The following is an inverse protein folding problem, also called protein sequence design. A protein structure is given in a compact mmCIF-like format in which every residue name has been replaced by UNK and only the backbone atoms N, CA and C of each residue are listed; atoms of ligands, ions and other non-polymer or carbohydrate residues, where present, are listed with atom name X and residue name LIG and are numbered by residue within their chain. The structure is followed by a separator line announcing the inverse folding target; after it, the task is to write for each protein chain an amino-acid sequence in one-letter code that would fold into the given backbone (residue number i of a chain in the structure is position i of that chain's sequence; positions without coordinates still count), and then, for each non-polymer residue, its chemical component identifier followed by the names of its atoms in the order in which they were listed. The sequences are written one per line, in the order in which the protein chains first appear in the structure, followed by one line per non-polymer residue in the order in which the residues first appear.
data_IF_357634866402
#
_entry.id   IF_357634866402
#
_cell.length_a   1.000
_cell.length_b   1.000
_cell.length_c   1.000
_cell.angle_alpha   90.00
_cell.angle_beta   90.00
_cell.angle_gamma   90.00
#
_symmetry.space_group_name_H-M   'P 1'
#
loop_
_entity.id
_entity.type
_entity.pdbx_description
1 polymer ?
#
# COMPACT_ATOMS: atom_id res chain seq x y z
N UNK A 1 -6.29 -8.70 8.75
CA UNK A 1 -6.32 -9.82 7.82
C UNK A 1 -6.54 -9.10 6.49
N UNK A 2 -7.66 -8.37 6.10
CA UNK A 2 -7.78 -7.41 5.08
C UNK A 2 -7.01 -6.50 4.63
N UNK A 3 -6.21 -6.36 5.46
CA UNK A 3 -4.89 -5.67 4.90
C UNK A 3 -3.55 -6.20 4.35
N UNK A 4 -3.32 -7.69 4.22
CA UNK A 4 -2.69 -8.09 3.26
C UNK A 4 -3.24 -8.38 2.15
N UNK A 5 -4.20 -8.54 2.11
CA UNK A 5 -4.86 -8.62 0.54
C UNK A 5 -4.52 -7.16 -0.41
N UNK A 6 -5.09 -6.19 0.54
CA UNK A 6 -4.83 -4.62 -0.04
C UNK A 6 -3.36 -4.55 -0.26
N UNK A 7 -2.63 -4.86 0.37
CA UNK A 7 -0.86 -4.77 0.07
C UNK A 7 -0.93 -5.11 -1.08
N UNK A 8 -1.29 -7.00 -1.62
CA UNK A 8 -1.38 -7.25 -2.45
C UNK A 8 -1.42 -6.74 -3.88
N UNK A 9 -2.86 -5.95 -3.94
CA UNK A 9 -3.60 -5.17 -4.85
C UNK A 9 -2.97 -4.08 -5.00
N UNK A 10 -2.24 -3.38 -3.97
CA UNK A 10 -2.06 -2.21 -4.48
C UNK A 10 -0.26 -2.31 -4.85
N UNK A 11 0.52 -3.29 -4.68
CA UNK A 11 1.66 -3.60 -5.21
C UNK A 11 2.23 -3.03 -6.08
N UNK A 12 1.46 -3.46 -7.50
CA UNK A 12 1.84 -3.52 -8.99
C UNK A 12 1.91 -1.56 -9.13
N UNK A 13 0.45 -0.90 -8.89
CA UNK A 13 0.39 0.32 -8.98
C UNK A 13 1.45 0.83 -7.81
N UNK A 14 2.14 0.44 -6.63
CA UNK A 14 3.36 1.09 -5.89
C UNK A 14 4.59 0.99 -7.02
N UNK A 15 4.64 -0.06 -7.44
CA UNK A 15 6.32 -0.61 -8.11
C UNK A 15 6.18 0.03 -9.63
N UNK A 16 5.15 0.89 -10.25
CA UNK A 16 4.52 1.34 -11.70
C UNK A 16 5.68 2.82 -10.86
N UNK A 17 4.46 3.61 -9.96
CA UNK A 17 5.20 5.25 -9.45
C UNK A 17 6.15 5.01 -9.30
N UNK A 18 7.25 4.03 -8.44
CA UNK A 18 8.61 3.97 -8.25
C UNK A 18 9.30 4.10 -9.28
N UNK A 19 8.79 3.22 -10.56
CA UNK A 19 9.69 3.57 -11.74
C UNK A 19 9.91 4.40 -12.16
N UNK A 20 8.32 4.95 -12.67
CA UNK A 20 8.41 6.30 -13.10
C UNK A 20 9.35 7.57 -12.69
N UNK A 21 9.70 7.31 -10.77
CA UNK A 21 10.10 8.51 -10.17
C UNK A 21 9.63 9.29 -9.71
N UNK A 22 8.15 9.23 -9.16
CA UNK A 22 6.95 9.79 -8.36
C UNK A 22 7.67 9.90 -6.97
N UNK A 23 7.37 8.70 -6.59
CA UNK A 23 7.70 8.48 -4.89
C UNK A 23 8.27 7.12 -4.59
N UNK A 24 9.21 7.66 -3.66
CA UNK A 24 9.77 6.27 -2.50
C UNK A 24 8.49 5.70 -2.03
N UNK A 25 8.80 4.00 -2.07
CA UNK A 25 7.74 3.29 -1.74
C UNK A 25 7.85 3.04 0.34
N UNK A 26 8.58 4.28 0.48
CA UNK A 26 9.19 4.55 2.03
C UNK A 26 8.08 5.94 2.31
N UNK A 27 7.90 6.33 1.74
CA UNK A 27 6.85 7.72 1.55
C UNK A 27 5.44 7.19 1.38
N UNK A 28 5.18 6.48 0.65
CA UNK A 28 4.20 6.29 0.77
C UNK A 28 3.54 4.93 1.92
N UNK A 29 4.52 4.03 2.49
CA UNK A 29 4.34 3.04 3.87
C UNK A 29 3.69 4.29 4.95
N UNK A 30 4.58 5.10 4.99
CA UNK A 30 4.21 6.53 5.78
C UNK A 30 3.12 7.26 5.63
N UNK A 31 2.60 7.84 4.59
CA UNK A 31 1.63 8.08 4.43
C UNK A 31 0.07 7.72 4.80
N UNK A 32 0.14 5.99 4.37
CA UNK A 32 -0.76 4.89 4.93
C UNK A 32 -0.73 5.22 6.32
N UNK A 33 0.20 4.80 7.24
CA UNK A 33 0.35 4.88 8.43
C UNK A 33 -0.05 5.94 9.55
N UNK A 34 -0.01 7.14 8.77
CA UNK A 34 -0.87 8.56 8.91
C UNK A 34 -2.08 8.26 8.55
N UNK A 35 -2.77 8.31 7.25
CA UNK A 35 -3.94 8.28 7.22
C UNK A 35 -4.86 7.10 7.56
N UNK A 36 -4.36 5.80 8.53
CA UNK A 36 -4.98 4.83 9.26
C UNK A 36 -5.10 5.38 10.33
N UNK A 37 -4.55 6.42 11.17
CA UNK A 37 -4.46 6.90 12.59
C UNK A 37 -6.29 7.61 12.41
N UNK A 38 -6.41 8.28 12.15
CA UNK A 38 -8.13 9.08 12.11
C UNK A 38 -9.32 8.29 11.88
N UNK A 39 -8.66 6.87 11.20
CA UNK A 39 -9.79 5.84 10.63
C UNK A 39 -9.93 5.11 11.17
N UNK A 40 -8.61 4.65 11.79
CA UNK A 40 -9.17 3.50 13.21
C UNK A 40 -9.27 4.34 14.21
N UNK A 41 -9.08 5.27 14.94
CA UNK A 41 -9.51 6.23 15.73
C UNK A 41 -10.95 6.33 15.77
N UNK A 42 -11.90 6.50 14.68
CA UNK A 42 -12.93 6.43 14.72
C UNK A 42 -13.66 4.93 14.89
N UNK A 43 -12.85 4.29 14.23
CA UNK A 43 -13.58 2.82 14.35
C UNK A 43 -13.88 2.83 15.58
N UNK A 44 -12.30 2.60 16.12
CA UNK A 44 -12.35 1.54 17.65
C UNK A 44 -13.07 2.87 19.01
N UNK A 45 -13.04 3.80 18.48
CA UNK A 45 -13.87 4.68 19.44
C UNK A 45 -15.37 4.14 19.53
N UNK A 46 -16.15 3.91 18.30
CA UNK A 46 -17.75 3.49 18.25
C UNK A 46 -17.63 2.15 18.77
N UNK A 47 -16.59 1.20 18.68
CA UNK A 47 -16.62 0.19 19.47
C UNK A 47 -16.10 -0.12 20.84
N UNK A 48 -15.41 0.52 21.40
CA UNK A 48 -14.93 0.89 22.41
C UNK A 48 -16.00 1.61 23.54
N UNK A 49 -16.87 2.31 23.00
CA UNK A 49 -17.97 3.09 23.63
C UNK A 49 -18.62 1.79 23.64
N UNK A 50 -19.31 1.22 22.98
CA UNK A 50 -20.14 -0.14 23.12
C UNK A 50 -20.17 -1.14 24.15
N UNK A 51 -18.89 -1.24 23.91
CA UNK A 51 -18.48 -2.41 24.45
C UNK A 51 -18.00 -2.24 26.14
N UNK A 52 -17.90 -0.98 25.97
CA UNK A 52 -16.83 -0.87 27.88
C UNK A 52 -18.17 -0.42 28.43
N UNK A 53 -19.35 -0.05 28.05
CA UNK A 53 -20.71 0.52 28.64
C UNK A 53 -21.51 -0.72 29.25
N UNK A 54 -20.78 -1.69 27.99
CA UNK A 54 -22.00 -2.78 27.95
C UNK A 54 -22.05 -4.07 28.99
N UNK A 55 -20.42 -4.26 28.77
CA UNK A 55 -19.45 -5.41 29.67
C UNK A 55 -19.65 -4.80 31.47
N UNK A 56 -19.76 -3.43 31.73
CA UNK A 56 -20.28 -2.58 33.18
C UNK A 56 -18.58 -2.51 33.49
N UNK A 57 -17.50 -2.00 32.76
CA UNK A 57 -16.20 -2.09 33.34
C UNK A 57 -16.41 -0.41 34.36
N UNK A 58 -15.27 -0.37 34.97
CA UNK A 58 -15.44 0.64 36.15
C UNK A 58 -15.25 1.81 35.63
N UNK A 59 -16.23 2.44 35.87
CA UNK A 59 -17.15 4.02 35.13
C UNK A 59 -16.24 4.95 35.71
N UNK A 60 -15.11 4.95 35.66
CA UNK A 60 -13.60 5.87 35.58
C UNK A 60 -13.16 6.83 34.37
N UNK A 61 -12.89 7.81 34.04
CA UNK A 61 -12.80 8.50 33.31
C UNK A 61 -11.25 8.54 32.71
N UNK A 62 -10.59 8.28 33.52
CA UNK A 62 -9.07 8.13 33.60
C UNK A 62 -8.81 6.54 33.09
N UNK A 63 -9.64 5.60 33.52
CA UNK A 63 -9.28 4.28 33.08
C UNK A 63 -10.10 3.80 31.48
N UNK A 64 -10.88 4.41 31.37
CA UNK A 64 -11.66 4.41 29.59
C UNK A 64 -10.80 4.78 29.12
N UNK A 65 -9.88 6.29 29.39
CA UNK A 65 -9.15 6.57 28.29
C UNK A 65 -7.96 5.96 27.96
N UNK A 66 -7.35 5.22 29.37
CA UNK A 66 -6.20 4.25 28.99
C UNK A 66 -6.35 3.12 28.31
N UNK A 67 -7.65 2.76 28.88
CA UNK A 67 -8.19 1.69 27.61
C UNK A 67 -8.63 1.83 26.70
N UNK A 68 -8.91 3.17 25.86
CA UNK A 68 -9.41 3.33 24.73
C UNK A 68 -7.60 3.60 23.67
N UNK A 69 -7.03 4.43 24.30
CA UNK A 69 -5.60 4.68 23.72
C UNK A 69 -4.71 3.24 23.31
N UNK A 70 -4.86 2.14 24.73
CA UNK A 70 -3.65 1.10 24.62
C UNK A 70 -4.91 0.27 23.34
N UNK A 71 -5.89 0.27 23.15
CA UNK A 71 -6.82 -0.45 22.06
C UNK A 71 -6.65 0.13 20.28
N UNK A 72 -6.64 1.22 20.72
CA UNK A 72 -6.23 1.74 19.57
C UNK A 72 -4.43 2.10 19.08
N UNK A 73 -3.84 1.90 19.93
CA UNK A 73 -2.55 1.43 19.51
C UNK A 73 -1.73 0.24 19.12
N UNK A 74 -2.78 -1.00 19.96
CA UNK A 74 -3.05 -2.09 19.77
C UNK A 74 -3.20 -2.51 18.15
N UNK A 75 -4.72 -1.59 17.60
CA UNK A 75 -5.21 -2.12 16.57
C UNK A 75 -4.46 -1.47 15.56
N UNK A 76 -3.80 -0.23 15.68
CA UNK A 76 -2.79 0.40 14.73
C UNK A 76 -1.63 -0.72 14.20
N UNK A 77 -1.04 -0.76 15.40
CA UNK A 77 0.37 -1.82 15.47
C UNK A 77 -0.46 -3.23 14.58
N UNK A 78 -1.72 -4.14 14.54
CA UNK A 78 -1.80 -5.30 13.77
C UNK A 78 -2.56 -5.14 12.38
N UNK A 79 -2.84 -3.82 12.43
CA UNK A 79 -3.13 -3.13 10.71
C UNK A 79 -1.53 -3.36 10.09
N UNK A 80 -0.55 -2.43 10.88
CA UNK A 80 0.89 -3.04 10.17
C UNK A 80 1.52 -4.13 10.46
N UNK A 81 1.52 -4.89 10.81
CA UNK A 81 1.81 -6.20 10.93
C UNK A 81 1.69 -7.07 9.89
N UNK A 82 0.51 -7.01 9.63
CA UNK A 82 -0.56 -7.92 8.75
C UNK A 82 0.04 -7.11 7.08
N UNK A 83 -0.12 -6.06 6.74
CA UNK A 83 0.70 -5.17 6.17
C UNK A 83 2.55 -5.32 6.08
N UNK A 84 2.80 -5.79 6.96
CA UNK A 84 3.84 -6.43 6.93
C UNK A 84 4.18 -7.44 6.49
N UNK A 85 3.44 -8.35 6.46
CA UNK A 85 3.21 -9.67 6.27
C UNK A 85 2.96 -9.47 4.77
N UNK A 86 2.23 -9.19 4.17
CA UNK A 86 1.57 -8.53 2.77
C UNK A 86 3.13 -8.19 1.56
N UNK A 87 3.91 -7.27 2.65
CA UNK A 87 4.94 -6.60 1.66
C UNK A 87 5.97 -7.82 1.61
N UNK A 88 6.43 -8.67 2.83
CA UNK A 88 7.45 -9.63 2.71
C UNK A 88 6.94 -10.41 1.64
N UNK A 89 5.60 -10.89 1.35
CA UNK A 89 5.76 -12.95 0.57
C UNK A 89 5.22 -12.03 -1.22
N UNK A 90 5.76 -13.17 -1.94
CA UNK A 90 5.63 -13.17 -3.05
C UNK A 90 3.99 -13.72 -3.44
N UNK A 91 4.04 -14.71 -2.93
CA UNK A 91 2.53 -15.35 -3.40
C UNK A 91 1.60 -15.16 -2.29
N UNK A 92 0.25 -15.02 -3.04
CA UNK A 92 -0.70 -14.76 -2.19
C UNK A 92 -1.18 -15.26 -1.31
N UNK A 93 -1.09 -16.46 -1.54
CA UNK A 93 -1.95 -17.79 -0.87
C UNK A 93 -1.01 -18.08 -0.06
N UNK A 94 0.04 -17.88 0.07
CA UNK A 94 1.11 -18.13 1.13
C UNK A 94 1.02 -17.46 1.96
N UNK A 95 0.94 -15.95 1.87
CA UNK A 95 0.78 -14.84 2.70
C UNK A 95 -0.46 -14.73 3.53
N UNK A 96 -1.26 -15.50 2.93
CA UNK A 96 -2.65 -15.47 3.55
C UNK A 96 -2.40 -16.62 4.31
N UNK A 97 -2.01 -17.55 3.97
CA UNK A 97 -1.57 -18.99 5.54
C UNK A 97 -1.11 -18.41 6.02
N UNK A 98 0.08 -17.67 6.08
CA UNK A 98 1.19 -16.97 7.44
C UNK A 98 0.52 -16.17 8.00
N UNK A 99 -0.40 -15.21 7.59
CA UNK A 99 -1.08 -14.31 8.52
C UNK A 99 -2.44 -14.61 9.06
N UNK A 100 -2.71 -16.09 8.41
CA UNK A 100 -3.86 -17.16 9.69
C UNK A 100 -3.35 -17.50 10.98
N UNK A 101 -2.16 -18.29 10.50
CA UNK A 101 -1.44 -18.67 11.47
C UNK A 101 -0.73 -17.58 12.51
N UNK A 102 -0.16 -16.89 12.31
CA UNK A 102 0.33 -15.75 13.12
C UNK A 102 -0.60 -15.42 13.43
N UNK A 103 -1.64 -15.03 13.72
CA UNK A 103 -3.31 -14.55 14.52
C UNK A 103 -3.50 -15.60 15.27
N UNK A 104 -3.64 -17.08 14.60
CA UNK A 104 -3.68 -18.12 15.79
C UNK A 104 -2.59 -18.00 17.08
N UNK A 105 -1.20 -17.98 16.18
CA UNK A 105 0.01 -17.89 17.49
C UNK A 105 -0.23 -16.65 18.45
N UNK A 106 -0.68 -15.69 17.81
CA UNK A 106 -0.98 -14.05 18.83
C UNK A 106 -1.98 -14.66 19.69
N UNK A 107 -2.91 -15.05 19.25
CA UNK A 107 -4.29 -15.04 20.45
C UNK A 107 -4.01 -16.02 21.45
N UNK A 108 -3.10 -17.18 21.29
CA UNK A 108 -3.46 -18.59 21.64
C UNK A 108 -2.14 -18.09 23.25
N UNK A 109 -0.95 -17.19 22.82
CA UNK A 109 -0.05 -17.11 23.19
C UNK A 109 0.15 -15.05 24.10
N UNK A 110 -1.12 -15.05 23.78
CA UNK A 110 -1.36 -13.72 24.25
C UNK A 110 -1.77 -13.22 25.70
N UNK A 111 -1.24 -14.51 26.43
CA UNK A 111 -1.32 -14.15 27.92
C UNK A 111 -2.60 -14.68 28.45
N UNK A 112 -3.99 -14.43 27.83
CA UNK A 112 -5.42 -14.81 28.29
C UNK A 112 -5.48 -16.85 28.64
N UNK A 113 -5.45 -16.87 27.55
CA UNK A 113 -5.40 -18.40 27.25
C UNK A 113 -4.19 -19.39 28.27
N UNK A 114 -3.24 -18.94 27.81
CA UNK A 114 -1.82 -19.75 28.49
C UNK A 114 -1.27 -18.40 29.24
N UNK A 115 -1.25 -18.51 30.40
CA UNK A 115 -0.72 -17.06 31.42
C UNK A 115 1.12 -17.48 30.86
N UNK A 116 2.08 -16.61 31.22
CA UNK A 116 2.91 -16.13 31.21
C UNK A 116 4.14 -17.23 32.20
N UNK A 117 3.28 -17.18 32.95
CA UNK A 117 4.35 -18.30 34.36
C UNK A 117 4.08 -19.89 34.17
N UNK A 118 3.15 -20.39 33.51
CA UNK A 118 2.03 -21.76 33.18
C UNK A 118 3.01 -21.63 31.50
N UNK A 119 3.69 -21.04 30.86
CA UNK A 119 4.36 -21.17 29.33
C UNK A 119 5.38 -21.98 30.09
N UNK A 120 5.47 -22.69 29.17
CA UNK A 120 6.97 -23.32 28.81
C UNK A 120 8.14 -22.89 28.53
N UNK A 121 9.00 -22.93 29.15
CA UNK A 121 10.03 -22.27 28.96
C UNK A 121 10.53 -21.95 27.71
N UNK A 122 10.67 -22.82 26.55
CA UNK A 122 11.52 -23.08 24.78
C UNK A 122 10.00 -21.91 24.36
N UNK A 123 8.34 -21.70 25.10
CA UNK A 123 7.62 -21.01 24.07
C UNK A 123 7.76 -19.26 24.58
N UNK A 124 8.10 -18.95 25.81
CA UNK A 124 8.15 -18.07 26.20
C UNK A 124 8.37 -16.50 25.16
N UNK A 125 9.74 -16.69 24.31
CA UNK A 125 10.12 -15.92 23.77
C UNK A 125 8.82 -15.22 22.48
N UNK A 126 7.61 -15.65 22.66
CA UNK A 126 6.92 -15.62 21.25
C UNK A 126 5.74 -14.83 22.32
N UNK A 127 5.61 -15.10 23.80
CA UNK A 127 4.88 -13.71 24.53
C UNK A 127 5.62 -12.35 23.77
N UNK A 128 6.81 -12.40 24.71
CA UNK A 128 7.74 -11.14 24.14
C UNK A 128 7.52 -10.70 22.38
N UNK A 129 7.36 -11.62 21.42
CA UNK A 129 7.17 -11.15 20.22
C UNK A 129 5.94 -10.37 19.82
N UNK A 130 4.90 -10.75 20.67
CA UNK A 130 3.69 -10.36 20.55
C UNK A 130 3.11 -8.93 21.14
N UNK A 131 2.79 -7.90 20.07
CA UNK A 131 2.30 -6.88 21.14
C UNK A 131 0.93 -6.87 21.56
N UNK A 132 0.16 -7.85 21.25
CA UNK A 132 -1.14 -8.07 22.22
C UNK A 132 -0.92 -8.69 23.57
N UNK A 133 -0.03 -8.95 23.99
CA UNK A 133 0.51 -9.79 25.38
C UNK A 133 0.90 -8.40 26.05
N UNK A 134 1.18 -7.73 25.76
CA UNK A 134 1.68 -6.03 26.05
C UNK A 134 0.60 -5.74 26.67
N UNK A 135 -0.62 -5.14 25.34
CA UNK A 135 -1.76 -4.75 25.59
C UNK A 135 -2.85 -5.33 26.72
N UNK A 136 -2.89 -6.81 26.65
CA UNK A 136 -3.48 -7.47 27.34
C UNK A 136 -3.34 -7.44 29.35
N UNK A 137 -1.65 -7.34 29.47
CA UNK A 137 -1.17 -6.65 30.52
C UNK A 137 -1.55 -5.53 30.70
N UNK A 138 -1.18 -4.27 30.06
CA UNK A 138 -1.82 -2.96 30.21
C UNK A 138 -3.27 -2.69 30.28
N UNK A 139 -4.11 -3.53 29.66
CA UNK A 139 -6.09 -3.27 30.05
C UNK A 139 -5.85 -4.48 31.43
N UNK A 140 -5.67 -5.09 31.82
CA UNK A 140 -6.10 -6.01 32.78
C UNK A 140 -5.38 -5.34 34.31
N UNK A 141 -4.36 -4.88 34.28
CA UNK A 141 -4.06 -3.82 35.23
C UNK A 141 -4.42 -2.91 35.18
N UNK A 142 -5.13 -1.77 34.07
CA UNK A 142 -5.88 -0.57 34.53
C UNK A 142 -7.37 -0.82 34.79
N UNK A 143 -7.92 -1.82 34.68
CA UNK A 143 -9.47 -2.71 35.24
C UNK A 143 -9.15 -3.17 36.35
N UNK A 144 -8.18 -3.72 36.78
CA UNK A 144 -8.57 -4.28 38.09
C UNK A 144 -7.68 -3.44 39.11
N UNK A 145 -6.99 -2.06 38.59
CA UNK A 145 -6.96 -1.16 40.15
C UNK A 145 -7.67 -0.47 41.13
N UNK A 146 -7.57 -1.23 42.13
CA UNK A 146 -8.72 -0.62 43.10
C UNK A 146 -10.20 -1.18 42.68
N UNK A 147 -10.22 -2.00 42.30
CA UNK A 147 -11.11 -3.37 42.30
C UNK A 147 -10.96 -3.80 43.67
N UNK A 148 -12.49 -3.85 44.31
CA UNK A 148 -12.34 -5.19 45.56
C UNK A 148 -14.12 -5.89 44.97
N UNK A 149 -13.35 -6.81 44.43
CA UNK A 149 -14.16 -8.54 44.59
C UNK A 149 -14.46 -9.08 46.19
N UNK A 150 -15.59 -9.34 45.98
CA UNK A 150 -16.32 -10.00 47.23
C UNK A 150 -15.91 -11.84 46.66
N UNK A 151 -15.51 -12.35 47.59
CA UNK A 151 -15.47 -13.60 46.74
C UNK A 151 -17.02 -14.74 47.16
N UNK A 152 -17.24 -14.82 45.98
CA UNK A 152 -18.62 -15.69 45.96
C UNK A 152 -18.75 -17.29 45.96
N UNK A 153 -19.80 -17.70 46.38
CA UNK A 153 -19.62 -19.86 46.43
C UNK A 153 -19.60 -19.91 44.33
N UNK A 154 -18.82 -21.33 44.04
CA UNK A 154 -18.46 -21.78 44.94
C UNK A 154 -16.72 -21.78 45.43
N UNK A 155 -16.51 -20.49 45.23
CA UNK A 155 -14.93 -20.12 45.75
C UNK A 155 -14.40 -20.13 46.90
N UNK A 156 -15.44 -20.20 47.97
CA UNK A 156 -15.53 -20.89 48.92
C UNK A 156 -14.96 -21.47 49.89
N UNK A 157 -14.24 -22.01 49.95
CA UNK A 157 -13.93 -23.23 51.26
C UNK A 157 -14.04 -22.52 52.52
N UNK A 158 -14.46 -23.64 53.45
CA UNK A 158 -15.60 -24.65 52.50
C UNK A 158 -17.53 -24.58 52.49
N UNK A 159 -17.92 -25.02 51.32
CA UNK A 159 -18.91 -24.54 50.52
C UNK A 159 -20.09 -25.56 50.96
N UNK A 160 -21.18 -24.89 51.01
CA UNK A 160 -22.02 -25.64 50.97
C UNK A 160 -23.56 -25.25 52.06
N UNK A 161 -24.59 -25.54 51.86
CA UNK A 161 -25.56 -24.74 52.62
C UNK A 161 -25.55 -25.04 54.28
N UNK A 162 -25.40 -26.15 54.58
CA UNK A 162 -24.43 -26.34 56.08
C UNK A 162 -23.39 -25.09 56.63
N UNK A 163 -23.01 -24.78 55.63
CA UNK A 163 -22.18 -23.34 56.48
C UNK A 163 -22.23 -21.90 55.81
N UNK A 164 -23.88 -22.00 55.37
CA UNK A 164 -23.97 -20.24 54.79
C UNK A 164 -24.48 -19.46 56.08
N UNK A 165 -24.83 -20.39 57.10
CA UNK A 165 -24.87 -19.33 58.46
C UNK A 165 -24.08 -19.03 59.32
N UNK A 166 -22.90 -20.12 59.40
CA UNK A 166 -21.80 -20.34 60.44
C UNK A 166 -20.52 -19.05 59.77
N UNK A 167 -19.69 -18.39 61.01
CA UNK A 167 -19.52 -17.20 60.52
C UNK A 167 -18.30 -16.58 59.85
N UNK A 168 -18.53 -15.57 58.91
CA UNK A 168 -17.22 -15.10 57.33
C UNK A 168 -15.36 -16.08 58.03
N UNK A 169 -15.75 -15.96 59.90
CA UNK A 169 -14.45 -15.85 59.85
C UNK A 169 -13.50 -17.10 59.76
N UNK A 170 -13.85 -17.96 59.57
CA UNK A 170 -13.22 -19.52 58.92
C UNK A 170 -13.28 -19.82 57.82
N UNK A 171 -14.04 -18.70 56.71
CA UNK A 171 -14.32 -19.21 55.47
C UNK A 171 -12.87 -18.56 54.77
N UNK A 172 -11.96 -19.53 53.91
CA UNK A 172 -11.25 -18.85 53.07
C UNK A 172 -11.78 -19.37 51.78
N UNK A 173 -10.94 -18.16 50.90
CA UNK A 173 -11.31 -18.40 49.08
C UNK A 173 -10.32 -18.87 48.68
N UNK A 174 -10.67 -18.93 47.17
CA UNK A 174 -9.40 -20.40 46.54
C UNK A 174 -8.94 -19.35 45.64
N UNK A 175 -9.57 -18.37 45.19
CA UNK A 175 -9.04 -17.48 44.64
C UNK A 175 -7.52 -16.68 45.07
N UNK A 176 -6.50 -16.49 44.41
CA UNK A 176 -5.05 -16.00 44.44
C UNK A 176 -5.58 -14.21 44.54
N UNK A 177 -4.85 -14.13 45.37
CA UNK A 177 -4.96 -12.80 45.90
C UNK A 177 -6.13 -11.76 46.78
N UNK A 178 -7.11 -13.55 47.51
CA UNK A 178 -7.54 -13.12 48.79
C UNK A 178 -7.11 -12.71 50.40
N UNK A 179 -7.73 -11.42 50.58
CA UNK A 179 -7.12 -11.67 52.00
C UNK A 179 -8.15 -12.56 53.00
N UNK A 180 -7.68 -12.45 54.40
CA UNK A 180 -7.99 -13.54 55.65
C UNK A 180 -9.80 -13.03 55.44
N UNK A 181 -10.47 -12.41 54.83
CA UNK A 181 -11.66 -11.49 55.20
C UNK A 181 -12.36 -12.26 54.07
N UNK A 182 -12.00 -12.60 53.41
CA UNK A 182 -12.66 -13.35 51.95
C UNK A 182 -12.96 -12.34 50.95
N UNK A 183 -12.31 -10.90 51.18
CA UNK A 183 -12.56 -9.84 50.05
C UNK A 183 -11.15 -10.32 49.01
N UNK A 184 -11.16 -10.39 47.70
CA UNK A 184 -10.16 -10.11 46.52
C UNK A 184 -9.51 -8.74 46.23
N UNK A 185 -8.48 -8.13 46.25
CA UNK A 185 -7.70 -6.95 45.95
C UNK A 185 -7.40 -7.41 44.45
N UNK A 186 -8.13 -6.28 43.42
CA UNK A 186 -7.98 -6.57 42.61
C UNK A 186 -6.45 -6.68 41.69
N UNK A 187 -5.89 -5.54 42.32
CA UNK A 187 -4.15 -5.64 42.37
C UNK A 187 -3.49 -6.89 42.24
N UNK A 188 -4.03 -7.16 43.42
CA UNK A 188 -3.04 -8.38 44.65
C UNK A 188 -3.32 -9.79 43.59
N UNK A 189 -4.81 -9.92 43.10
CA UNK A 189 -4.79 -10.88 42.12
C UNK A 189 -4.12 -10.83 41.17
N UNK A 190 -4.28 -9.78 40.36
CA UNK A 190 -2.99 -9.51 39.05
C UNK A 190 -1.73 -9.94 38.75
N UNK A 191 -1.68 -8.83 40.27
CA UNK A 191 0.39 -9.71 40.72
C UNK A 191 0.41 -11.18 40.63
N UNK A 192 -0.31 -11.70 41.25
CA UNK A 192 -0.30 -13.32 42.16
C UNK A 192 -0.60 -14.38 40.86
N UNK A 193 -1.54 -14.22 39.96
CA UNK A 193 -1.97 -14.77 39.05
C UNK A 193 -1.20 -14.67 37.70
N UNK A 194 -0.85 -13.21 37.24
CA UNK A 194 -0.06 -13.02 36.18
C UNK A 194 1.63 -12.20 35.91
N UNK A 195 1.45 -11.88 37.36
CA UNK A 195 2.61 -11.11 37.75
C UNK A 195 3.13 -9.92 36.90
N UNK A 196 1.74 -9.48 37.01
CA UNK A 196 1.51 -7.39 36.14
C UNK A 196 1.41 -6.72 37.18
N UNK A 197 2.14 -5.57 37.16
CA UNK A 197 1.99 -4.91 37.71
C UNK A 197 1.61 -3.12 37.16
N UNK A 198 1.10 -2.01 38.60
CA UNK A 198 0.73 -0.89 37.70
C UNK A 198 1.46 0.11 37.11
N UNK A 199 2.99 -0.43 37.04
CA UNK A 199 4.08 0.40 36.59
C UNK A 199 4.43 -0.10 35.08
N UNK A 200 3.72 -1.17 34.55
CA UNK A 200 3.83 -1.59 33.58
C UNK A 200 2.99 -1.09 32.46
N UNK A 201 1.75 -0.33 33.10
CA UNK A 201 0.99 0.13 31.61
C UNK A 201 1.34 0.88 30.69
N UNK A 202 2.54 1.91 31.10
CA UNK A 202 2.75 2.60 30.19
C UNK A 202 4.06 2.44 29.52
N UNK A 203 4.71 1.34 29.62
CA UNK A 203 5.87 0.36 29.59
C UNK A 203 5.42 -0.23 28.38
N UNK A 204 4.09 -0.69 28.55
CA UNK A 204 3.34 -1.84 27.49
C UNK A 204 2.96 -0.77 26.79
N UNK A 205 2.41 0.35 26.73
CA UNK A 205 1.99 1.57 25.57
C UNK A 205 3.30 1.79 24.94
N UNK A 206 4.33 1.97 25.70
CA UNK A 206 5.59 2.26 24.55
C UNK A 206 6.05 1.56 23.99
N UNK A 207 6.33 -0.05 24.53
CA UNK A 207 6.54 -1.04 23.53
C UNK A 207 5.80 -1.12 22.38
N UNK A 208 4.20 -1.10 22.26
CA UNK A 208 3.17 -1.20 21.51
C UNK A 208 3.60 -0.29 20.40
N UNK A 209 3.92 1.11 21.05
CA UNK A 209 4.31 2.28 19.83
C UNK A 209 5.49 1.62 19.47
N UNK A 210 6.42 1.15 19.73
CA UNK A 210 7.51 0.97 19.41
C UNK A 210 7.41 -0.41 18.29
N UNK A 211 6.80 -1.37 18.48
CA UNK A 211 6.51 -1.48 17.68
C UNK A 211 5.73 -1.86 16.54
N UNK A 212 4.73 -0.50 16.27
CA UNK A 212 4.34 -0.50 15.53
C UNK A 212 4.97 0.79 14.35
N UNK A 213 5.85 1.43 15.44
CA UNK A 213 7.01 2.22 14.27
C UNK A 213 7.88 1.10 13.40
N UNK A 214 8.94 -0.10 14.35
CA UNK A 214 8.88 -1.25 13.86
C UNK A 214 8.62 -2.13 12.55
N UNK A 215 7.49 -2.29 12.59
CA UNK A 215 6.59 -3.05 11.51
C UNK A 215 6.13 -1.93 10.59
N UNK A 216 5.75 -0.72 10.52
CA UNK A 216 5.98 0.62 9.54
C UNK A 216 7.70 0.22 8.79
N UNK A 217 8.64 0.29 9.90
CA UNK A 217 10.31 -0.02 8.96
C UNK A 217 9.93 -1.13 8.26
N UNK A 218 9.65 -2.79 8.69
CA UNK A 218 9.55 -3.77 7.96
C UNK A 218 8.70 -3.32 6.54
N UNK A 219 7.29 -3.06 6.55
CA UNK A 219 6.91 -2.51 5.45
C UNK A 219 7.43 -2.05 4.33
N UNK A 220 8.32 -1.52 4.53
CA UNK A 220 8.91 -0.06 3.79
C UNK A 220 10.20 -0.85 3.44
N UNK A 221 10.74 -1.73 4.44
CA UNK A 221 12.53 -2.35 3.86
C UNK A 221 11.53 -3.99 2.65
N UNK A 222 10.78 -4.13 3.13
CA UNK A 222 10.08 -5.03 2.75
C UNK A 222 9.75 -4.43 0.90
N UNK A 223 9.30 -3.77 0.73
CA UNK A 223 9.05 -2.74 -0.42
C UNK A 223 10.29 -2.48 -1.30
N UNK A 224 11.04 -1.83 -0.66
CA UNK A 224 12.48 -1.42 -0.93
C UNK A 224 13.38 -2.43 -1.22
N UNK A 225 13.62 -3.89 -0.87
CA UNK A 225 14.37 -4.86 -0.95
C UNK A 225 13.68 -5.95 -2.51
N UNK A 226 12.22 -5.27 -2.06
CA UNK A 226 11.56 -6.42 -3.53
C UNK A 226 11.72 -5.15 -5.07
N UNK A 227 12.61 -5.30 -5.22
CA UNK A 227 13.23 -4.53 -6.44
C UNK A 227 12.69 -5.28 -7.49
N UNK A 228 12.16 -6.42 -7.73
CA UNK A 228 12.07 -7.79 -8.15
C UNK A 228 11.04 -7.65 -9.14
N UNK A 229 11.49 -7.62 -10.50
CA UNK A 229 11.36 -8.13 -12.21
C UNK A 229 9.47 -8.09 -12.30
N UNK A 230 9.16 -6.60 -12.76
CA UNK A 230 8.06 -6.76 -13.47
C UNK A 230 8.93 -5.62 -14.48
N UNK A 231 8.98 -6.07 -15.81
CA UNK A 231 8.89 -5.20 -17.13
C UNK A 231 9.72 -3.68 -17.16
N UNK A 232 10.88 -3.78 -18.34
CA UNK A 232 11.08 -2.45 -19.00
C UNK A 232 12.16 -1.27 -18.48
N UNK A 233 13.35 -1.52 -18.55
CA UNK A 233 14.57 -1.10 -18.54
C UNK A 233 14.91 1.08 -18.24
N UNK A 234 15.58 1.52 -17.08
CA UNK A 234 16.43 2.36 -17.78
C UNK A 234 17.37 2.13 -16.48
N UNK A 235 18.47 2.39 -17.41
CA UNK A 235 19.82 2.69 -16.56
C UNK A 235 20.19 4.19 -15.73
N UNK A 236 20.41 3.67 -14.77
CA UNK A 236 21.16 5.39 -14.14
C UNK A 236 22.07 5.73 -14.28
N UNK A 237 22.72 6.79 -14.73
CA UNK A 237 23.56 7.13 -14.65
C UNK A 237 23.90 8.54 -13.82
N UNK A 238 25.30 8.22 -13.62
CA UNK A 238 25.84 8.89 -12.44
C UNK A 238 25.37 10.78 -12.72
N UNK A 239 25.39 11.36 -11.42
CA UNK A 239 25.50 12.70 -11.76
C UNK A 239 27.34 13.19 -12.05
N UNK A 240 27.39 13.69 -13.36
CA UNK A 240 28.77 13.90 -13.69
C UNK A 240 29.20 13.79 -15.07
N UNK A 241 28.75 13.48 -15.59
CA UNK A 241 29.27 12.93 -17.20
C UNK A 241 28.82 14.13 -18.14
N UNK A 242 29.50 14.59 -18.46
CA UNK A 242 29.23 16.13 -19.15
C UNK A 242 29.93 15.60 -21.09
N UNK A 243 29.20 15.72 -21.72
CA UNK A 243 29.47 15.81 -23.32
C UNK A 243 29.09 16.78 -23.76
N UNK A 244 30.09 17.95 -24.29
CA UNK A 244 29.60 18.62 -25.39
C UNK A 244 28.52 19.18 -25.68
N UNK A 245 28.59 20.78 -25.98
CA UNK A 245 28.33 21.39 -26.78
C UNK A 245 28.29 21.39 -28.08
N UNK A 246 27.03 21.10 -28.73
CA UNK A 246 26.77 21.11 -30.45
C UNK A 246 26.18 22.55 -30.45
N UNK A 247 27.12 23.83 -30.73
CA UNK A 247 27.50 25.34 -31.21
C UNK A 247 27.81 25.13 -32.58
N UNK A 248 27.01 25.73 -33.38
CA UNK A 248 28.13 25.89 -34.92
C UNK A 248 27.37 24.92 -35.79
N UNK A 249 26.00 25.36 -36.22
CA UNK A 249 25.51 25.34 -37.66
C UNK A 249 24.17 25.88 -38.40
N UNK A 250 23.81 27.04 -37.06
CA UNK A 250 22.19 28.17 -37.95
C UNK A 250 22.61 29.57 -37.50
N UNK A 251 23.85 29.65 -38.10
CA UNK A 251 24.23 31.17 -38.24
C UNK A 251 24.09 31.60 -39.93
N UNK A 252 22.87 31.68 -40.37
CA UNK A 252 22.79 32.52 -41.91
C UNK A 252 21.18 32.23 -42.24
N UNK A 253 20.32 33.19 -42.07
CA UNK A 253 19.44 33.44 -42.54
C UNK A 253 18.50 34.68 -41.89
N UNK A 254 18.76 35.50 -42.70
CA UNK A 254 18.17 36.78 -41.79
C UNK A 254 16.98 37.10 -42.26
N UNK A 255 15.93 37.68 -42.02
CA UNK A 255 15.05 39.16 -42.27
C UNK A 255 14.21 38.73 -43.53
N UNK A 256 12.78 39.35 -42.74
CA UNK A 256 11.56 40.48 -43.30
C UNK A 256 10.90 39.72 -43.93
N UNK A 257 9.70 39.91 -43.62
CA UNK A 257 7.67 40.14 -44.43
C UNK A 257 6.85 38.63 -43.89
N UNK A 258 5.69 39.16 -44.01
CA UNK A 258 4.88 39.95 -43.57
C UNK A 258 3.66 39.04 -42.92
N UNK A 259 2.72 39.84 -41.97
CA UNK A 259 1.37 39.48 -41.26
C UNK A 259 0.88 38.40 -42.24
N UNK A 260 1.14 37.16 -42.07
CA UNK A 260 -0.17 36.37 -42.05
C UNK A 260 -0.40 35.35 -40.94
N UNK A 261 -1.37 35.13 -39.77
CA UNK A 261 -1.22 33.84 -38.86
C UNK A 261 -0.78 32.64 -39.42
N UNK A 262 0.30 32.20 -38.90
CA UNK A 262 0.65 30.77 -39.46
C UNK A 262 1.00 30.39 -37.97
N UNK A 263 0.54 29.28 -37.60
CA UNK A 263 0.79 28.12 -36.49
C UNK A 263 1.97 27.78 -37.41
N UNK A 264 3.06 28.14 -36.14
CA UNK A 264 5.02 27.82 -36.08
C UNK A 264 4.63 26.98 -36.52
N UNK A 265 5.42 26.33 -37.88
CA UNK A 265 5.75 24.65 -38.32
C UNK A 265 7.19 25.06 -37.73
N UNK A 266 7.28 24.66 -36.50
CA UNK A 266 8.19 24.12 -35.84
C UNK A 266 8.09 22.44 -36.60
N UNK A 267 9.38 22.95 -37.39
CA UNK A 267 9.87 21.31 -38.49
C UNK A 267 9.50 20.10 -37.93
N UNK A 268 8.14 19.64 -37.98
CA UNK A 268 7.46 18.56 -37.80
C UNK A 268 8.67 17.59 -38.05
N UNK A 269 9.37 16.34 -37.40
CA UNK A 269 10.95 15.90 -37.70
C UNK A 269 10.04 14.63 -38.51
N UNK A 270 10.41 14.79 -39.49
CA UNK A 270 9.01 13.73 -40.58
C UNK A 270 10.37 12.78 -40.83
N UNK A 271 9.64 11.50 -39.67
CA UNK A 271 10.32 10.38 -39.03
C UNK A 271 9.51 9.48 -39.89
N UNK A 272 10.39 8.58 -40.73
CA UNK A 272 9.61 6.88 -41.21
C UNK A 272 9.79 6.05 -40.49
N UNK A 273 8.53 5.41 -40.02
CA UNK A 273 8.56 4.68 -39.23
C UNK A 273 8.52 2.80 -39.70
N UNK A 274 9.43 1.95 -39.94
CA UNK A 274 9.71 0.57 -40.91
C UNK A 274 9.85 -0.54 -39.55
N UNK A 275 9.80 -1.36 -39.83
CA UNK A 275 9.85 -2.83 -39.00
C UNK A 275 9.89 -3.79 -40.38
N UNK A 276 10.99 -4.77 -40.46
CA UNK A 276 11.25 -6.20 -40.95
C UNK A 276 11.16 -6.79 -40.45
N UNK A 277 10.50 -8.06 -40.81
CA UNK A 277 10.44 -10.21 -40.21
C UNK A 277 10.17 -9.41 -38.58
N UNK A 278 8.76 -9.45 -38.63
CA UNK A 278 8.67 -9.08 -37.06
C UNK A 278 7.77 -10.29 -36.78
N UNK A 279 8.43 -11.03 -35.85
CA UNK A 279 8.00 -12.07 -35.44
C UNK A 279 7.51 -12.05 -33.59
N UNK A 280 6.11 -12.64 -33.26
CA UNK A 280 6.05 -12.71 -31.96
C UNK A 280 5.22 -13.97 -31.02
N UNK A 281 5.99 -14.36 -30.02
CA UNK A 281 5.82 -15.72 -29.47
C UNK A 281 5.28 -15.67 -28.40
N UNK A 282 4.23 -16.18 -27.69
CA UNK A 282 3.30 -16.09 -26.44
C UNK A 282 3.51 -17.51 -25.79
N UNK A 283 3.69 -17.58 -24.47
CA UNK A 283 3.58 -18.70 -23.68
C UNK A 283 2.33 -18.85 -23.25
N UNK A 284 2.05 -19.80 -23.96
CA UNK A 284 0.02 -20.52 -23.82
C UNK A 284 -0.07 -21.90 -23.08
N UNK A 285 -0.16 -21.53 -22.18
CA UNK A 285 -0.72 -23.26 -21.42
C UNK A 285 0.81 -24.48 -21.81
N UNK A 286 1.85 -23.67 -21.45
CA UNK A 286 2.98 -24.64 -21.94
C UNK A 286 3.69 -24.55 -23.03
N UNK A 287 3.28 -24.28 -23.96
CA UNK A 287 3.51 -24.31 -25.73
C UNK A 287 3.50 -22.88 -25.88
N UNK A 288 4.69 -22.29 -26.42
CA UNK A 288 5.21 -21.58 -27.43
C UNK A 288 4.31 -21.23 -28.34
N UNK A 289 3.41 -20.01 -28.81
CA UNK A 289 2.31 -19.66 -29.79
C UNK A 289 2.91 -18.56 -30.64
N UNK A 290 3.26 -19.04 -31.64
CA UNK A 290 3.44 -17.95 -32.44
C UNK A 290 2.02 -17.00 -32.79
N UNK A 291 1.95 -15.60 -32.53
CA UNK A 291 1.41 -14.85 -32.90
C UNK A 291 0.91 -13.60 -33.88
N UNK A 292 2.52 -13.55 -34.42
CA UNK A 292 2.90 -12.68 -35.53
C UNK A 292 4.43 -13.20 -36.47
N UNK A 293 3.81 -13.31 -37.68
CA UNK A 293 4.81 -14.24 -38.52
C UNK A 293 5.73 -13.36 -39.37
N UNK A 294 6.50 -13.11 -39.37
CA UNK A 294 7.25 -12.26 -40.80
C UNK A 294 6.39 -11.09 -41.08
N UNK A 295 5.95 -10.33 -40.28
CA UNK A 295 5.19 -9.06 -40.83
C UNK A 295 6.38 -8.27 -41.07
N UNK A 296 5.86 -7.12 -42.30
CA UNK A 296 6.62 -6.27 -42.87
C UNK A 296 5.89 -4.56 -43.46
N UNK A 297 6.44 -3.78 -42.90
CA UNK A 297 5.69 -2.43 -43.43
C UNK A 297 6.45 -1.38 -42.87
N UNK A 298 5.97 -0.28 -43.28
CA UNK A 298 6.43 0.98 -42.91
C UNK A 298 5.47 2.48 -43.20
N UNK A 299 5.64 3.69 -42.64
CA UNK A 299 4.90 4.50 -42.23
C UNK A 299 5.59 5.87 -42.74
N UNK A 300 5.25 6.06 -44.59
CA UNK A 300 5.63 7.28 -44.57
C UNK A 300 4.87 8.57 -43.57
N UNK A 301 5.88 10.14 -43.19
CA UNK A 301 5.59 10.64 -42.93
C UNK A 301 4.58 11.65 -43.74
N UNK A 302 3.46 12.02 -42.66
CA UNK A 302 2.24 12.73 -43.48
C UNK A 302 0.59 11.79 -43.90
N UNK A 303 1.35 10.29 -43.93
CA UNK A 303 0.39 9.40 -44.44
C UNK A 303 -0.37 9.37 -43.27
N UNK A 304 -2.09 9.43 -43.42
CA UNK A 304 -2.70 8.38 -42.45
C UNK A 304 -2.84 6.71 -42.69
N UNK A 305 -2.21 5.58 -42.19
CA UNK A 305 -2.08 4.59 -41.97
C UNK A 305 -3.26 3.86 -41.09
N UNK A 306 -4.43 3.02 -42.19
CA UNK A 306 -5.25 2.12 -41.62
C UNK A 306 -5.08 0.85 -41.49
N UNK A 307 -4.91 0.42 -40.38
CA UNK A 307 -4.87 -1.34 -40.27
C UNK A 307 -5.97 -1.85 -40.19
N UNK A 308 -6.91 -2.81 -41.29
CA UNK A 308 -7.87 -3.81 -41.43
C UNK A 308 -7.87 -5.07 -41.35
N UNK A 309 -8.59 -5.55 -40.96
CA UNK A 309 -8.41 -7.55 -41.27
C UNK A 309 -9.55 -8.17 -40.20
N UNK A 310 -10.08 -9.09 -40.49
CA UNK A 310 -11.03 -9.49 -39.80
C UNK A 310 -10.77 -10.05 -37.90
N UNK A 311 -11.61 -9.97 -37.31
CA UNK A 311 -11.44 -10.07 -35.45
C UNK A 311 -10.67 -11.73 -35.86
N UNK A 312 -9.55 -11.38 -34.55
CA UNK A 312 -8.70 -12.47 -34.22
C UNK A 312 -7.43 -12.43 -35.32
N UNK A 313 -7.03 -11.28 -36.43
CA UNK A 313 -6.37 -11.30 -37.68
C UNK A 313 -4.65 -10.65 -36.67
N UNK A 314 -4.85 -10.70 -35.91
CA UNK A 314 -3.27 -10.11 -34.91
C UNK A 314 -3.26 -8.63 -34.99
N UNK A 315 -4.46 -7.57 -35.46
CA UNK A 315 -4.60 -6.11 -35.67
C UNK A 315 -3.73 -5.43 -34.36
N UNK A 316 -4.54 -5.71 -33.27
CA UNK A 316 -4.04 -5.46 -31.90
C UNK A 316 -3.16 -5.62 -31.53
N UNK A 317 -2.71 -7.41 -31.80
CA UNK A 317 -1.04 -7.39 -31.29
C UNK A 317 -0.39 -6.92 -31.81
N UNK A 318 -0.25 -6.96 -33.33
CA UNK A 318 0.90 -5.85 -34.15
C UNK A 318 0.65 -4.65 -33.39
N UNK A 319 -0.38 -3.71 -33.57
CA UNK A 319 -0.12 -2.00 -32.80
C UNK A 319 0.59 -2.05 -31.46
N UNK A 320 0.52 -3.11 -30.49
CA UNK A 320 0.86 -3.26 -29.46
C UNK A 320 1.89 -3.60 -28.88
N UNK A 321 2.86 -4.29 -30.25
CA UNK A 321 3.62 -4.99 -30.55
C UNK A 321 5.00 -3.19 -30.73
N UNK A 322 4.28 -2.91 -31.86
CA UNK A 322 4.45 -1.62 -32.70
C UNK A 322 5.13 -0.44 -31.49
N UNK A 323 3.62 -0.55 -30.50
CA UNK A 323 4.25 0.14 -29.59
C UNK A 323 5.04 0.04 -28.60
N UNK A 324 5.62 -0.84 -28.58
CA UNK A 324 6.25 -1.70 -27.13
C UNK A 324 5.68 -1.58 -26.22
N UNK A 325 4.24 -2.57 -26.06
CA UNK A 325 3.50 -2.30 -24.63
C UNK A 325 3.43 -3.99 -24.92
N UNK A 326 4.05 -5.01 -25.17
CA UNK A 326 3.67 -6.50 -24.54
C UNK A 326 5.17 -6.61 -24.13
N UNK A 327 5.19 -7.02 -22.91
CA UNK A 327 6.10 -7.00 -21.85
C UNK A 327 6.11 -9.10 -21.70
N UNK A 328 5.44 -9.22 -22.30
CA UNK A 328 5.17 -10.93 -21.92
C UNK A 328 5.17 -11.65 -23.36
N UNK A 329 6.64 -12.15 -23.78
CA UNK A 329 6.32 -12.97 -24.84
C UNK A 329 8.31 -12.57 -25.46
N UNK A 330 8.60 -13.69 -26.46
CA UNK A 330 9.36 -13.04 -27.36
C UNK A 330 9.22 -12.31 -29.07
N UNK A 331 9.73 -11.48 -28.73
CA UNK A 331 9.80 -10.41 -30.05
C UNK A 331 11.09 -10.41 -30.93
N UNK A 332 11.19 -11.00 -32.04
CA UNK A 332 11.98 -11.34 -33.20
C UNK A 332 12.12 -10.67 -34.26
N UNK A 333 13.24 -9.42 -34.70
CA UNK A 333 12.76 -8.14 -35.84
C UNK A 333 13.17 -7.46 -35.70
N UNK A 334 13.39 -6.41 -36.50
CA UNK A 334 13.85 -5.08 -36.34
C UNK A 334 12.83 -4.50 -36.37
N UNK A 335 12.62 -3.09 -35.85
CA UNK A 335 11.56 -1.92 -35.86
C UNK A 335 12.18 -0.66 -35.19
N UNK A 336 12.39 0.16 -37.14
CA UNK A 336 13.40 1.27 -37.07
C UNK A 336 12.65 2.87 -37.41
N UNK A 337 13.26 3.73 -37.08
CA UNK A 337 13.17 4.86 -36.92
C UNK A 337 13.89 5.77 -37.76
N UNK A 338 13.55 5.86 -39.13
CA UNK A 338 14.54 6.70 -39.98
C UNK A 338 15.90 6.29 -40.22
N UNK A 339 15.39 4.34 -40.57
CA UNK A 339 16.97 3.52 -40.40
C UNK A 339 17.83 2.80 -39.35
N UNK A 340 17.56 3.65 -38.20
CA UNK A 340 18.18 3.54 -37.17
C UNK A 340 16.88 2.65 -35.81
N UNK A 341 17.72 1.58 -35.21
CA UNK A 341 16.75 1.11 -34.28
C UNK A 341 16.54 1.79 -33.05
N UNK A 342 15.13 1.33 -32.57
CA UNK A 342 14.59 2.41 -31.98
C UNK A 342 15.37 2.83 -30.45
N UNK A 343 15.46 4.32 -29.95
CA UNK A 343 15.77 4.28 -29.20
C UNK A 343 14.69 4.46 -27.60
N UNK A 344 15.79 4.75 -26.15
CA UNK A 344 15.01 5.01 -25.24
C UNK A 344 13.52 6.35 -25.46
N UNK A 345 13.93 7.23 -26.30
CA UNK A 345 13.32 8.07 -26.76
C UNK A 345 12.15 8.03 -27.45
N UNK A 346 11.85 7.00 -28.51
CA UNK A 346 10.65 6.07 -28.93
C UNK A 346 9.46 6.76 -28.03
N UNK A 347 9.31 5.59 -27.02
CA UNK A 347 8.20 5.66 -26.22
C UNK A 347 7.58 7.32 -25.71
N UNK A 348 8.69 8.20 -25.81
CA UNK A 348 8.08 9.61 -25.46
C UNK A 348 7.84 10.39 -26.50
N UNK A 349 8.04 10.10 -27.35
CA UNK A 349 7.19 10.66 -28.70
C UNK A 349 6.20 10.42 -29.46
N UNK A 350 5.96 9.20 -28.85
CA UNK A 350 4.96 8.74 -29.68
C UNK A 350 3.43 8.55 -28.65
N UNK A 351 2.66 8.78 -28.99
CA UNK A 351 1.39 8.24 -28.30
C UNK A 351 0.92 7.49 -28.58
N UNK A 352 0.04 6.30 -27.95
CA UNK A 352 -0.82 5.60 -27.70
C UNK A 352 -2.29 5.76 -27.43
N UNK A 353 -3.24 5.19 -27.96
CA UNK A 353 -4.55 5.14 -27.44
C UNK A 353 -5.07 4.14 -26.96
N UNK A 354 -5.52 3.63 -25.97
CA UNK A 354 -6.17 2.18 -25.93
C UNK A 354 -7.26 1.93 -26.26
N UNK A 355 -7.80 0.97 -26.91
CA UNK A 355 -8.97 0.49 -26.65
C UNK A 355 -10.42 0.40 -25.89
N UNK A 356 -9.56 0.50 -23.92
CA UNK A 356 -10.12 0.94 -23.48
C UNK A 356 -9.80 2.27 -22.63
N UNK A 357 -10.73 3.17 -22.19
CA UNK A 357 -10.30 4.35 -21.46
C UNK A 357 -9.56 4.20 -20.40
N UNK A 358 -8.23 4.98 -20.02
CA UNK A 358 -7.73 4.90 -18.25
C UNK A 358 -7.42 6.18 -18.03
N UNK A 359 -8.69 6.64 -17.83
CA UNK A 359 -8.66 7.82 -17.18
C UNK A 359 -9.98 7.55 -15.93
N UNK A 360 -9.25 8.39 -14.75
CA UNK A 360 -9.57 8.49 -13.34
C UNK A 360 -11.66 9.22 -13.34
N UNK A 361 -12.47 8.12 -13.05
CA UNK A 361 -13.62 8.21 -13.23
C UNK A 361 -13.52 9.83 -12.26
N UNK A 362 -12.99 9.86 -10.97
CA UNK A 362 -13.48 11.26 -10.70
C UNK A 362 -12.50 12.47 -11.00
N UNK A 363 -12.11 12.61 -12.19
CA UNK A 363 -11.41 14.02 -12.74
C UNK A 363 -12.45 14.44 -13.75
N UNK A 364 -12.15 15.61 -13.83
CA UNK A 364 -12.76 16.70 -15.11
C UNK A 364 -11.96 16.33 -16.84
N UNK A 365 -12.37 16.46 -18.08
CA UNK A 365 -11.71 16.67 -18.58
C UNK A 365 -10.44 17.66 -18.94
N UNK A 366 -10.67 18.70 -18.01
CA UNK A 366 -9.66 20.31 -18.23
C UNK A 366 -8.60 19.33 -17.03
N UNK A 367 -8.97 18.46 -16.11
CA UNK A 367 -8.23 18.17 -15.42
C UNK A 367 -7.27 16.77 -15.12
N UNK A 368 -7.83 16.04 -16.06
CA UNK A 368 -7.36 14.75 -16.83
C UNK A 368 -5.90 15.30 -17.91
N UNK A 369 -6.26 16.69 -18.43
CA UNK A 369 -4.91 17.39 -19.60
C UNK A 369 -4.22 18.04 -19.13
N UNK A 370 -4.93 18.76 -17.85
CA UNK A 370 -3.19 19.53 -16.93
C UNK A 370 -2.68 18.32 -16.54
N UNK A 371 -3.26 17.42 -15.88
CA UNK A 371 -2.08 16.38 -14.94
C UNK A 371 -1.11 15.69 -16.61
N UNK A 372 -1.83 15.35 -17.71
CA UNK A 372 -1.15 15.00 -18.87
C UNK A 372 -0.05 15.69 -19.30
N UNK A 373 -0.35 16.99 -19.42
CA UNK A 373 0.45 18.06 -19.88
C UNK A 373 2.03 18.78 -18.45
N UNK A 374 1.40 18.93 -17.43
CA UNK A 374 2.18 19.05 -16.25
C UNK A 374 2.97 17.32 -16.16
N UNK A 375 3.05 16.35 -16.08
CA UNK A 375 3.94 15.00 -16.31
C UNK A 375 4.70 14.91 -17.73
N UNK A 376 4.03 15.15 -18.51
CA UNK A 376 5.06 15.29 -19.98
C UNK A 376 6.08 16.29 -20.52
N UNK A 377 5.31 17.58 -20.21
CA UNK A 377 6.30 18.66 -20.19
C UNK A 377 7.46 18.92 -19.54
N UNK A 378 8.57 19.26 -19.79
CA UNK A 378 9.93 19.49 -19.01
C UNK A 378 9.22 20.06 -18.01
N UNK A 379 10.80 19.86 -16.74
CA UNK A 379 10.31 20.81 -15.71
C UNK A 379 10.84 22.49 -15.67
N UNK A 380 11.52 22.76 -16.90
CA UNK A 380 11.95 23.88 -17.24
C UNK A 380 10.61 24.83 -17.68
N UNK A 381 10.29 24.60 -18.16
CA UNK A 381 8.05 25.15 -18.59
C UNK A 381 7.81 25.51 -16.98
N UNK A 382 7.25 26.77 -16.59
CA UNK A 382 6.65 27.04 -15.33
C UNK A 382 5.05 26.73 -15.94
N UNK A 383 4.51 26.24 -14.30
CA UNK A 383 3.33 25.42 -14.52
C UNK A 383 2.30 26.49 -15.61
N UNK A 384 2.24 27.82 -15.22
CA UNK A 384 1.25 28.83 -15.90
C UNK A 384 1.01 28.23 -17.28
N UNK A 385 2.02 28.12 -17.64
CA UNK A 385 2.18 28.02 -19.40
C UNK A 385 1.56 26.60 -19.58
N UNK A 386 2.09 25.60 -19.00
CA UNK A 386 1.74 24.76 -19.28
C UNK A 386 0.12 24.36 -19.05
N UNK A 387 -0.69 25.44 -18.14
CA UNK A 387 -2.24 25.23 -18.14
C UNK A 387 -2.78 25.73 -19.12
N UNK A 388 -2.05 26.91 -19.83
CA UNK A 388 -2.20 27.68 -20.91
C UNK A 388 -1.86 26.42 -22.23
N UNK A 389 -1.27 25.72 -22.22
CA UNK A 389 -0.58 24.95 -23.44
C UNK A 389 -2.13 24.03 -23.22
N UNK A 390 -3.05 23.55 -22.29
CA UNK A 390 -3.92 22.67 -22.01
C UNK A 390 -5.18 23.55 -22.71
N UNK A 391 -5.36 25.01 -22.12
CA UNK A 391 -6.29 25.42 -22.69
C UNK A 391 -6.75 25.87 -24.22
N UNK A 392 -5.25 25.34 -24.59
CA UNK A 392 -5.33 25.99 -26.32
C UNK A 392 -5.63 24.39 -26.84
N UNK A 393 -5.30 23.53 -26.16
CA UNK A 393 -5.46 21.93 -26.58
C UNK A 393 -7.35 22.05 -26.46
N UNK A 394 -7.81 22.28 -25.84
CA UNK A 394 -9.02 22.42 -25.20
C UNK A 394 -10.11 22.78 -26.52
N UNK A 395 -9.49 24.11 -27.07
CA UNK A 395 -10.01 25.03 -27.89
C UNK A 395 -9.56 24.13 -28.81
N UNK A 396 -8.84 23.89 -29.60
CA UNK A 396 -8.26 22.72 -30.58
C UNK A 396 -9.40 21.83 -30.80
N UNK A 397 -9.45 20.98 -30.18
CA UNK A 397 -9.93 19.85 -30.37
C UNK A 397 -11.73 20.16 -29.72
N UNK A 398 -12.17 21.21 -29.98
CA UNK A 398 -13.23 21.77 -29.56
C UNK A 398 -14.18 21.15 -28.46
N UNK A 399 -13.16 21.00 -27.33
CA UNK A 399 -13.76 19.91 -25.63
C UNK A 399 -14.49 21.14 -24.93
N UNK A 400 -14.56 22.98 -25.21
CA UNK A 400 -14.95 23.59 -24.17
C UNK A 400 -16.57 23.28 -23.49
N UNK A 401 -17.28 22.76 -24.70
CA UNK A 401 -18.75 22.44 -23.56
C UNK A 401 -18.72 20.81 -22.53
N UNK A 402 -17.47 20.43 -22.76
CA UNK A 402 -17.50 19.32 -22.24
C UNK A 402 -16.39 19.21 -21.23
N UNK A 403 -15.71 20.50 -20.65
CA UNK A 403 -13.90 20.29 -20.22
C UNK A 403 -14.14 20.51 -18.83
N UNK A 404 -15.24 20.88 -17.87
CA UNK A 404 -15.69 20.67 -16.81
C UNK A 404 -16.78 19.25 -16.35
N UNK A 405 -16.82 18.73 -17.57
CA UNK A 405 -17.44 17.22 -17.23
C UNK A 405 -16.69 15.93 -16.48
N UNK A 406 -17.04 15.48 -16.33
CA UNK A 406 -16.20 14.43 -15.05
C UNK A 406 -16.35 13.31 -16.48
N UNK A 407 -14.89 12.62 -16.61
CA UNK A 407 -14.93 11.25 -17.44
C UNK A 407 -15.27 10.15 -16.83
N UNK A 408 -16.26 9.77 -17.30
CA UNK A 408 -17.14 8.45 -16.82
C UNK A 408 -18.14 8.14 -17.97
#
# INVERSE_FOLDING_TARGET
MSETTASFMGRPILMRHKRFGFYRPTAFCIANAITDIPIVMLQVTCFSLILYFMSGLQHDAGKFFTFWIIVNAETLCFVQLFRAVGAMFNHFGLASYISGLLSTIFFVYGGYLIPFSKMHPWFRWIFYLNPGAYAFESLMTNEFQGLQLECVAPQYIPFGGSYDNQSQEFRGCTVLGSDDSGMIDGVTYVNQQYDYSVGHIWRGFGIIVAFWIFLIGLTALGFELRNSHGGSSVLLYKRGARTQKISDLEKEAGRKSDRSVQLSSQATRQSTFSWHNLDYYVQYQGAQKQLLNQVFGFVQPGNLVALMGCSGAGKTTLLDVLAQRKDAGEIRGSILIDGKPQGISFQRMTGDCEQMDVHEATSTVKEALIFSAVLRQPRDIPHTEKIAYVDHIIELLELEDICDALIG
#
